data_IF_736149668232
#
_entry.id   IF_736149668232
#
_cell.length_a   1.000
_cell.length_b   1.000
_cell.length_c   1.000
_cell.angle_alpha   90.00
_cell.angle_beta   90.00
_cell.angle_gamma   90.00
#
_symmetry.space_group_name_H-M   'P 1'
#
loop_
_entity.id
_entity.type
_entity.pdbx_description
1 polymer ?
#
# COMPACT_ATOMS: atom_id res chain seq x y z
N UNK A 1 -10.53 6.53 9.32
CA UNK A 1 -10.87 5.87 7.83
C UNK A 1 -11.43 5.06 8.02
N UNK A 2 -12.08 4.66 6.68
CA UNK A 2 -12.54 2.84 6.89
C UNK A 2 -11.81 2.25 6.16
N UNK A 3 -10.20 2.28 5.92
CA UNK A 3 -9.21 1.56 5.75
C UNK A 3 -8.66 1.03 7.02
N UNK A 4 -8.54 1.68 7.90
CA UNK A 4 -7.58 1.36 9.26
C UNK A 4 -8.46 0.09 10.14
N UNK A 5 -9.70 0.25 9.20
CA UNK A 5 -10.51 -0.58 10.52
C UNK A 5 -11.33 -1.52 9.45
N UNK A 6 -10.83 -1.64 8.41
CA UNK A 6 -11.39 -3.10 7.26
C UNK A 6 -11.08 -3.07 6.30
N UNK A 7 -9.97 -2.76 5.94
CA UNK A 7 -9.26 -3.12 5.11
C UNK A 7 -7.93 -4.22 5.44
N UNK A 8 -7.21 -5.34 4.73
CA UNK A 8 -6.34 -6.20 4.56
C UNK A 8 -5.38 -5.62 3.80
N UNK A 9 -4.03 -5.66 4.54
CA UNK A 9 -2.82 -4.75 4.54
C UNK A 9 -1.59 -5.90 3.62
N UNK A 10 -1.20 -5.61 2.45
CA UNK A 10 -0.11 -6.40 1.99
C UNK A 10 0.90 -5.59 1.76
N UNK A 11 2.29 -6.27 1.71
CA UNK A 11 3.24 -5.47 1.03
C UNK A 11 4.59 -6.55 0.90
N UNK A 12 5.58 -5.67 0.22
CA UNK A 12 6.74 -6.36 -0.16
C UNK A 12 7.94 -5.65 0.52
N UNK A 13 7.52 -4.60 1.46
CA UNK A 13 9.03 -3.55 1.33
C UNK A 13 9.06 -2.74 0.56
N UNK A 14 8.53 -2.49 -0.37
CA UNK A 14 8.35 -1.66 -1.56
C UNK A 14 7.15 -0.71 -1.90
N UNK A 15 6.05 -2.10 -2.50
CA UNK A 15 4.84 -1.90 -2.94
C UNK A 15 3.81 -2.46 -1.71
N UNK A 16 3.01 -0.98 -1.11
CA UNK A 16 2.12 -1.78 -0.31
C UNK A 16 0.59 -1.49 -0.77
N UNK A 17 -0.53 -1.94 -0.18
CA UNK A 17 -1.94 -1.96 -0.75
C UNK A 17 -2.85 -2.22 0.38
N UNK A 18 -3.94 -1.72 0.33
CA UNK A 18 -4.90 -1.94 1.24
C UNK A 18 -6.11 -2.89 0.49
N UNK A 19 -6.51 -3.77 0.78
CA UNK A 19 -7.25 -4.33 0.19
C UNK A 19 -8.96 -4.33 0.44
N UNK A 20 -9.80 -4.01 0.29
CA UNK A 20 -11.34 -3.49 0.61
C UNK A 20 -11.72 -4.90 0.91
N UNK A 21 -11.92 -5.55 0.01
CA UNK A 21 -12.77 -7.09 -0.26
C UNK A 21 -14.11 -6.59 -0.82
N UNK A 22 -14.33 -5.75 -1.79
CA UNK A 22 -16.08 -4.77 -2.42
C UNK A 22 -16.09 -6.08 -3.06
N UNK A 23 -17.45 -6.34 -3.41
CA UNK A 23 -18.05 -7.23 -4.52
C UNK A 23 -18.30 -6.15 -5.85
N UNK A 24 -18.94 -4.86 -5.91
CA UNK A 24 -19.65 -4.56 -7.13
C UNK A 24 -18.30 -3.72 -7.39
N UNK A 25 -17.67 -2.72 -6.30
CA UNK A 25 -16.11 -1.78 -6.56
C UNK A 25 -15.24 -2.65 -6.04
N UNK A 26 -14.64 -3.07 -6.34
CA UNK A 26 -12.90 -3.67 -5.37
C UNK A 26 -12.34 -2.11 -5.22
N UNK A 27 -11.70 -2.00 -3.92
CA UNK A 27 -10.66 -0.69 -4.08
C UNK A 27 -9.21 -1.21 -3.35
N UNK A 28 -8.19 -0.98 -4.25
CA UNK A 28 -6.84 -1.32 -3.98
C UNK A 28 -6.32 0.21 -3.42
N UNK A 29 -5.75 1.00 -2.52
CA UNK A 29 -5.24 2.16 -2.06
C UNK A 29 -3.90 1.76 -2.23
N UNK A 30 -2.91 2.50 -2.92
CA UNK A 30 -1.90 1.68 -3.21
C UNK A 30 -0.73 2.90 -2.40
N UNK A 31 0.46 2.31 -2.13
CA UNK A 31 1.61 2.66 -1.67
C UNK A 31 2.97 2.34 -2.29
N UNK A 32 3.78 3.40 -2.12
CA UNK A 32 5.44 3.18 -2.74
C UNK A 32 6.22 4.11 -1.18
N UNK A 33 7.13 3.00 -1.24
CA UNK A 33 7.69 3.44 0.06
C UNK A 33 8.60 4.79 0.06
N UNK A 34 9.08 5.16 -1.10
CA UNK A 34 9.76 6.51 -1.32
C UNK A 34 8.87 7.38 -2.01
N UNK A 35 8.05 7.25 -2.09
CA UNK A 35 6.66 8.55 -2.15
C UNK A 35 6.38 8.90 -1.34
N UNK A 36 7.42 10.33 -1.17
CA UNK A 36 7.21 11.65 0.06
C UNK A 36 6.70 12.49 -0.75
N UNK A 37 6.32 13.18 0.12
CA UNK A 37 5.88 14.89 -0.35
C UNK A 37 6.93 15.55 0.68
N UNK A 38 7.22 16.65 -0.14
CA UNK A 38 8.41 17.68 0.63
C UNK A 38 9.79 17.21 0.47
N UNK A 39 10.65 17.46 1.26
CA UNK A 39 11.85 17.66 1.49
C UNK A 39 12.60 18.84 2.13
N UNK A 40 13.93 19.28 2.06
CA UNK A 40 15.05 20.17 2.63
C UNK A 40 14.44 20.73 1.66
N UNK A 41 14.61 20.97 0.41
CA UNK A 41 15.07 22.08 -1.02
C UNK A 41 13.44 22.59 -1.12
N UNK A 42 12.02 22.51 -0.58
CA UNK A 42 10.89 22.39 -1.29
C UNK A 42 10.30 23.74 -0.53
N UNK A 43 11.05 24.08 0.11
CA UNK A 43 9.93 25.51 0.63
C UNK A 43 11.43 26.71 0.61
N UNK A 44 10.65 27.84 0.72
CA UNK A 44 11.18 29.12 0.29
C UNK A 44 11.85 29.03 2.22
N UNK A 45 13.14 29.09 2.33
CA UNK A 45 13.79 29.31 3.04
C UNK A 45 14.37 27.85 4.01
N UNK A 46 14.50 26.90 2.33
CA UNK A 46 14.92 25.25 3.35
C UNK A 46 16.33 25.70 4.19
N UNK A 47 17.21 26.28 4.18
CA UNK A 47 18.46 26.56 5.02
C UNK A 47 17.98 26.52 6.45
N UNK A 48 17.15 27.07 6.64
CA UNK A 48 16.42 27.32 8.29
C UNK A 48 15.48 26.26 9.14
N UNK A 49 15.39 25.55 7.75
CA UNK A 49 15.34 23.88 8.34
C UNK A 49 16.64 22.98 8.82
N UNK A 50 17.63 23.51 8.30
CA UNK A 50 18.85 22.25 9.68
C UNK A 50 19.58 23.22 10.37
N UNK A 51 18.71 24.84 10.51
CA UNK A 51 19.28 25.73 11.42
C UNK A 51 18.20 25.90 12.60
N UNK A 52 17.03 25.08 12.39
CA UNK A 52 15.93 25.64 13.10
C UNK A 52 16.09 25.29 14.72
N UNK A 53 16.45 24.15 15.11
CA UNK A 53 16.84 24.04 16.16
C UNK A 53 18.27 24.30 17.10
N UNK A 54 19.36 24.62 16.22
CA UNK A 54 20.76 24.64 16.50
C UNK A 54 21.58 25.48 17.79
N UNK A 55 20.65 26.41 17.74
CA UNK A 55 20.87 27.05 18.86
C UNK A 55 19.98 26.69 20.23
N UNK A 56 19.37 25.69 20.41
CA UNK A 56 18.28 25.10 21.54
C UNK A 56 19.23 24.42 22.50
N UNK A 57 20.21 23.57 21.62
CA UNK A 57 20.98 22.72 22.73
C UNK A 57 20.88 23.29 24.36
N UNK A 58 20.94 24.32 24.63
CA UNK A 58 21.49 25.21 25.92
C UNK A 58 20.39 24.62 26.97
N UNK A 59 19.19 24.43 26.21
CA UNK A 59 17.54 23.74 27.33
C UNK A 59 17.32 22.77 27.46
N UNK A 60 18.39 21.73 27.12
CA UNK A 60 18.29 20.43 27.27
C UNK A 60 18.65 20.38 28.50
N UNK A 61 19.27 20.80 29.48
CA UNK A 61 19.77 20.98 30.89
C UNK A 61 18.43 21.02 31.72
N UNK A 62 17.34 22.26 31.67
CA UNK A 62 16.57 22.44 31.93
C UNK A 62 15.33 21.46 31.75
N UNK A 63 15.49 20.68 30.37
CA UNK A 63 14.33 19.99 29.88
C UNK A 63 14.46 18.15 30.90
N UNK A 64 16.31 18.11 31.26
CA UNK A 64 16.62 16.69 32.19
C UNK A 64 15.92 17.26 33.68
N UNK A 65 16.27 18.76 33.91
CA UNK A 65 15.91 19.08 35.53
C UNK A 65 14.46 18.82 35.76
N UNK A 66 13.68 19.22 34.72
CA UNK A 66 12.34 19.10 34.79
C UNK A 66 11.98 17.78 34.83
N UNK A 67 12.62 17.05 34.68
CA UNK A 67 12.35 15.08 34.17
C UNK A 67 12.77 14.78 35.78
N UNK A 68 14.07 15.12 36.54
CA UNK A 68 14.36 14.69 37.73
C UNK A 68 13.54 15.31 38.96
N UNK A 69 13.00 16.45 38.54
CA UNK A 69 11.81 16.95 39.57
C UNK A 69 10.50 16.26 39.44
N UNK A 70 10.45 15.75 38.58
CA UNK A 70 9.15 15.04 38.17
C UNK A 70 8.02 16.56 37.55
N UNK A 71 8.32 17.35 36.75
CA UNK A 71 7.51 18.24 36.61
C UNK A 71 7.62 17.57 35.01
N UNK A 72 6.98 16.80 34.37
CA UNK A 72 6.68 16.37 33.09
C UNK A 72 6.04 17.73 32.35
N UNK A 73 4.89 18.34 32.61
CA UNK A 73 4.63 19.55 32.44
C UNK A 73 4.93 20.44 31.53
N UNK A 74 6.43 20.69 32.49
CA UNK A 74 7.57 21.54 31.95
C UNK A 74 8.60 20.98 31.09
N UNK A 75 8.73 19.69 31.80
CA UNK A 75 9.72 18.97 30.31
C UNK A 75 8.88 18.83 28.73
N UNK A 76 8.20 18.86 28.92
CA UNK A 76 7.09 18.67 27.88
C UNK A 76 6.38 20.01 26.80
N UNK A 77 6.84 21.14 27.97
CA UNK A 77 6.51 22.08 27.41
C UNK A 77 7.67 22.78 26.78
N UNK A 78 9.04 23.04 27.43
CA UNK A 78 10.40 22.93 26.92
C UNK A 78 10.71 22.47 25.85
N UNK A 79 10.77 20.82 25.29
CA UNK A 79 11.05 19.87 24.65
C UNK A 79 9.96 20.84 23.42
N UNK A 80 8.60 21.09 23.44
CA UNK A 80 8.02 21.49 22.24
C UNK A 80 8.01 22.61 21.90
N UNK A 81 8.26 23.97 22.31
CA UNK A 81 9.00 24.92 22.35
C UNK A 81 10.66 25.01 21.58
N UNK A 82 11.15 23.99 22.22
CA UNK A 82 12.84 24.20 21.12
C UNK A 82 13.32 23.42 20.13
N UNK A 83 12.42 22.31 21.01
CA UNK A 83 13.21 21.03 19.78
C UNK A 83 11.52 20.84 18.46
N UNK A 84 10.57 21.16 18.84
CA UNK A 84 9.91 20.57 17.69
C UNK A 84 9.85 21.60 16.66
N UNK A 85 9.82 21.51 15.43
CA UNK A 85 9.67 22.38 13.84
C UNK A 85 8.40 22.97 13.86
N UNK A 86 8.40 23.82 14.67
CA UNK A 86 7.27 24.64 14.83
C UNK A 86 7.29 25.60 13.76
N UNK A 87 7.13 25.32 12.83
CA UNK A 87 6.65 26.49 11.28
C UNK A 87 5.65 26.75 11.55
N UNK A 88 4.77 27.58 11.81
CA UNK A 88 2.92 28.10 11.62
C UNK A 88 2.85 27.98 10.70
N UNK A 89 1.70 27.25 10.59
CA UNK A 89 0.94 26.86 9.13
C UNK A 89 0.65 28.02 8.90
N UNK A 90 0.35 29.38 9.26
CA UNK A 90 0.32 30.55 8.71
C UNK A 90 1.02 31.56 8.18
N UNK A 91 2.62 31.04 8.30
CA UNK A 91 3.68 31.56 7.83
C UNK A 91 4.26 31.49 6.66
N UNK A 92 3.62 29.64 6.11
CA UNK A 92 4.42 29.29 4.46
C UNK A 92 2.94 29.50 3.35
N UNK A 93 1.28 29.69 3.84
CA UNK A 93 0.65 29.37 3.61
C UNK A 93 0.01 27.79 3.07
N UNK A 94 1.14 27.21 2.92
CA UNK A 94 1.01 25.69 2.61
C UNK A 94 1.78 24.61 3.86
N UNK A 95 0.54 23.78 4.43
CA UNK A 95 0.82 23.00 5.83
C UNK A 95 1.98 22.12 5.38
N UNK A 96 3.07 21.80 5.85
CA UNK A 96 3.52 20.60 6.44
C UNK A 96 4.99 20.35 5.21
N UNK A 97 5.25 21.52 4.54
CA UNK A 97 6.06 20.63 3.18
C UNK A 97 7.35 20.88 3.84
N UNK A 98 7.83 21.40 4.64
CA UNK A 98 9.45 21.48 5.42
C UNK A 98 9.71 20.15 5.66
N UNK A 99 8.84 19.20 6.47
CA UNK A 99 9.37 17.96 6.45
C UNK A 99 8.73 17.14 5.32
N UNK A 100 9.70 16.24 4.85
CA UNK A 100 9.02 14.91 4.37
C UNK A 100 7.66 14.76 4.96
N UNK A 101 6.43 14.29 3.68
CA UNK A 101 5.56 13.76 4.62
C UNK A 101 5.22 12.87 3.66
N UNK A 102 4.82 11.41 3.91
CA UNK A 102 4.55 10.31 3.49
C UNK A 102 3.19 10.48 2.51
N UNK A 103 2.89 9.94 1.48
CA UNK A 103 1.58 10.52 0.49
C UNK A 103 1.39 8.48 -0.18
N UNK A 104 0.10 8.39 -0.39
CA UNK A 104 -0.29 7.29 -0.92
C UNK A 104 -0.27 7.72 -2.50
N UNK A 105 -0.14 6.41 -2.94
CA UNK A 105 0.21 6.75 -4.74
C UNK A 105 -1.19 6.29 -5.36
N UNK A 106 -2.43 6.34 -4.87
CA UNK A 106 -3.53 6.68 -6.08
C UNK A 106 -4.52 5.51 -5.53
N UNK A 107 -5.32 5.58 -5.70
CA UNK A 107 -6.28 4.02 -5.70
C UNK A 107 -6.44 2.88 -7.68
N UNK A 108 -5.77 2.00 -6.97
CA UNK A 108 -7.02 1.10 -8.05
C UNK A 108 -7.56 0.54 -8.06
N UNK A 109 -9.31 0.26 -9.12
CA UNK A 109 -10.18 0.20 -8.55
C UNK A 109 -10.79 -1.23 -9.65
N UNK A 110 -11.35 -2.16 -9.48
CA UNK A 110 -12.36 -3.10 -10.41
C UNK A 110 -13.82 -3.06 -10.24
N UNK A 111 -14.52 -2.62 -11.31
CA UNK A 111 -15.46 -2.14 -11.55
C UNK A 111 -16.28 -3.33 -11.77
N UNK A 112 -16.67 -4.30 -11.34
CA UNK A 112 -16.86 -5.66 -11.73
C UNK A 112 -18.47 -5.41 -12.13
N UNK A 113 -19.40 -4.66 -11.54
CA UNK A 113 -21.06 -4.76 -12.05
C UNK A 113 -21.76 -5.63 -10.95
N UNK A 114 -21.18 -6.81 -10.50
CA UNK A 114 -21.63 -7.88 -9.72
C UNK A 114 -22.88 -7.14 -8.41
N UNK A 115 -23.58 -7.18 -8.34
CA UNK A 115 -25.10 -6.57 -8.11
C UNK A 115 -24.39 -7.28 -5.88
N UNK A 116 -24.54 -6.83 -4.65
CA UNK A 116 -24.17 -7.01 -3.56
C UNK A 116 -25.56 -8.08 -3.24
N UNK A 117 -26.58 -7.78 -4.13
CA UNK A 117 -28.10 -8.45 -3.54
C UNK A 117 -27.94 -9.90 -3.99
N UNK A 118 -28.15 -10.52 -3.14
CA UNK A 118 -28.35 -11.96 -3.19
C UNK A 118 -27.09 -12.74 -3.35
N UNK A 119 -26.05 -12.06 -2.97
CA UNK A 119 -25.20 -12.67 -2.72
C UNK A 119 -25.00 -13.42 -1.30
N UNK A 120 -24.00 -14.77 -1.03
CA UNK A 120 -23.96 -15.98 -0.74
C UNK A 120 -22.44 -16.16 -0.13
N UNK A 121 -22.02 -17.11 0.76
CA UNK A 121 -20.81 -17.70 1.27
C UNK A 121 -19.68 -16.48 1.17
N UNK A 122 -19.82 -15.16 1.32
CA UNK A 122 -18.79 -13.99 1.17
C UNK A 122 -17.96 -14.50 2.20
N UNK A 123 -16.58 -14.02 2.20
CA UNK A 123 -15.69 -14.37 2.64
C UNK A 123 -14.44 -13.48 2.45
N UNK A 124 -13.87 -13.08 2.90
CA UNK A 124 -12.70 -12.27 2.99
C UNK A 124 -11.62 -12.57 3.92
N UNK A 125 -10.29 -12.72 3.59
CA UNK A 125 -8.95 -13.34 4.70
C UNK A 125 -8.48 -13.04 4.35
N UNK A 126 -7.10 -13.11 5.42
CA UNK A 126 -5.76 -12.39 5.07
C UNK A 126 -5.07 -13.80 5.51
N UNK A 127 -4.33 -14.28 4.96
CA UNK A 127 -3.05 -15.51 4.93
C UNK A 127 -2.22 -14.71 5.40
N UNK A 128 -1.96 -15.08 6.68
CA UNK A 128 -0.51 -14.39 7.27
C UNK A 128 0.60 -14.69 7.34
N UNK A 129 0.30 -16.82 7.21
CA UNK A 129 1.62 -17.72 7.08
C UNK A 129 2.23 -17.41 5.65
N UNK A 130 1.44 -17.09 4.31
CA UNK A 130 1.34 -17.21 3.58
C UNK A 130 1.17 -15.76 2.31
N UNK A 131 0.58 -14.53 3.23
CA UNK A 131 0.97 -13.31 2.91
C UNK A 131 0.24 -13.10 1.57
N UNK A 132 -1.33 -13.27 0.97
CA UNK A 132 -2.31 -13.05 0.50
C UNK A 132 -3.30 -12.51 1.27
N UNK A 133 -3.85 -11.82 0.23
CA UNK A 133 -5.50 -11.78 0.70
C UNK A 133 -6.43 -12.71 -0.17
N UNK A 134 -7.51 -13.20 0.48
CA UNK A 134 -8.64 -13.51 -0.61
C UNK A 134 -10.01 -13.55 -0.15
N UNK A 135 -10.43 -13.01 -1.63
CA UNK A 135 -12.10 -12.85 -1.37
C UNK A 135 -12.79 -13.75 -2.45
N UNK A 136 -14.04 -14.06 -1.78
CA UNK A 136 -14.50 -15.11 -2.35
C UNK A 136 -16.24 -14.73 -2.01
N UNK A 137 -17.20 -15.51 -2.72
CA UNK A 137 -18.23 -15.26 -2.42
C UNK A 137 -19.09 -15.87 -4.03
N UNK A 138 -20.65 -16.28 -3.82
CA UNK A 138 -21.73 -16.71 -4.84
C UNK A 138 -22.21 -15.54 -4.92
N UNK A 139 -22.48 -14.95 -6.17
CA UNK A 139 -23.64 -14.19 -6.80
C UNK A 139 -24.99 -14.72 -7.37
N UNK A 140 -26.04 -13.68 -7.19
CA UNK A 140 -27.27 -14.55 -7.19
C UNK A 140 -27.53 -15.34 -8.64
N UNK A 141 -27.04 -15.38 -8.94
CA UNK A 141 -26.86 -15.97 -10.30
C UNK A 141 -26.64 -17.91 -9.76
N UNK A 142 -26.12 -17.86 -8.61
CA UNK A 142 -25.23 -18.82 -8.74
C UNK A 142 -23.60 -19.34 -9.17
N UNK A 143 -22.64 -18.11 -9.34
CA UNK A 143 -21.42 -18.17 -10.26
C UNK A 143 -21.01 -17.73 -8.91
N UNK A 144 -19.93 -18.66 -8.41
CA UNK A 144 -18.82 -18.39 -7.51
C UNK A 144 -17.73 -17.88 -8.22
N UNK A 145 -17.32 -16.66 -7.62
CA UNK A 145 -15.88 -15.71 -7.37
C UNK A 145 -15.08 -15.65 -6.66
N UNK A 146 -13.20 -15.82 -7.19
CA UNK A 146 -12.78 -15.59 -6.37
C UNK A 146 -11.58 -14.84 -6.50
N UNK A 147 -11.29 -14.27 -5.57
CA UNK A 147 -9.98 -13.02 -6.22
C UNK A 147 -9.01 -13.45 -5.27
N UNK A 148 -8.06 -13.25 -5.19
CA UNK A 148 -6.71 -13.44 -4.75
C UNK A 148 -5.55 -12.82 -4.81
N UNK A 149 -5.07 -11.96 -4.00
CA UNK A 149 -4.10 -10.38 -3.88
C UNK A 149 -2.81 -10.70 -3.25
N UNK A 150 -1.86 -10.66 -4.06
CA UNK A 150 -0.72 -10.53 -3.17
C UNK A 150 0.53 -9.78 -3.62
N UNK A 151 1.79 -9.31 -2.96
CA UNK A 151 2.61 -8.52 -3.82
C UNK A 151 3.90 -9.30 -2.97
N UNK A 152 4.44 -9.74 -4.61
CA UNK A 152 5.45 -10.57 -4.62
C UNK A 152 6.89 -9.72 -4.18
N UNK A 153 7.75 -10.11 -3.21
CA UNK A 153 8.60 -9.42 -3.11
C UNK A 153 9.92 -10.07 -4.60
N UNK A 154 10.41 -10.85 -4.86
CA UNK A 154 11.00 -11.82 -5.95
C UNK A 154 10.90 -10.94 -6.99
N UNK A 155 9.56 -10.35 -7.37
CA UNK A 155 9.46 -9.90 -8.76
C UNK A 155 8.80 -8.33 -8.60
N UNK A 156 8.90 -8.03 -7.25
CA UNK A 156 8.47 -6.34 -7.16
C UNK A 156 7.28 -6.32 -8.05
N UNK A 157 5.99 -7.29 -7.93
CA UNK A 157 4.81 -7.06 -8.12
C UNK A 157 4.00 -7.38 -7.89
N UNK A 158 2.86 -6.21 -7.80
CA UNK A 158 1.56 -6.63 -6.90
C UNK A 158 0.39 -7.84 -8.29
N UNK A 159 0.04 -8.65 -7.63
CA UNK A 159 -0.91 -9.55 -8.47
C UNK A 159 -2.24 -9.51 -8.08
N UNK A 160 -3.15 -9.73 -8.65
CA UNK A 160 -4.47 -9.85 -8.59
C UNK A 160 -5.12 -10.58 -9.52
N UNK A 161 -5.55 -12.00 -8.80
CA UNK A 161 -5.90 -13.29 -9.52
C UNK A 161 -7.39 -13.14 -9.44
N UNK A 162 -8.34 -13.44 -10.13
CA UNK A 162 -9.32 -13.21 -10.45
C UNK A 162 -10.03 -14.64 -11.33
N UNK A 163 -11.02 -15.49 -10.52
CA UNK A 163 -11.33 -16.66 -11.01
C UNK A 163 -13.16 -16.99 -11.11
N UNK A 164 -13.45 -18.09 -11.58
CA UNK A 164 -15.56 -17.93 -11.06
C UNK A 164 -15.38 -19.13 -12.39
N UNK A 165 -16.48 -19.84 -11.18
CA UNK A 165 -16.93 -21.36 -11.26
C UNK A 165 -17.80 -21.49 -12.71
N UNK A 166 -17.71 -20.02 -13.81
CA UNK A 166 -18.48 -20.03 -14.97
C UNK A 166 -17.23 -19.94 -16.02
N UNK A 167 -17.06 -20.62 -17.15
CA UNK A 167 -16.70 -19.48 -17.98
C UNK A 167 -17.13 -17.90 -18.73
N UNK A 168 -16.37 -17.42 -19.00
CA UNK A 168 -16.62 -15.72 -19.43
C UNK A 168 -17.06 -14.86 -18.50
N UNK A 169 -16.79 -15.48 -17.17
CA UNK A 169 -17.78 -14.52 -16.02
C UNK A 169 -16.90 -13.66 -15.47
N UNK A 170 -15.88 -13.16 -16.26
CA UNK A 170 -15.11 -11.50 -15.94
C UNK A 170 -15.11 -10.99 -16.75
N UNK A 171 -16.00 -10.33 -16.51
CA UNK A 171 -16.30 -8.94 -16.91
C UNK A 171 -16.02 -8.06 -16.17
N UNK A 172 -15.40 -6.63 -16.33
CA UNK A 172 -14.89 -5.82 -15.47
C UNK A 172 -14.21 -4.77 -15.92
N UNK A 173 -13.88 -3.31 -15.45
CA UNK A 173 -13.55 -2.36 -15.89
C UNK A 173 -12.54 -1.80 -14.59
N UNK A 174 -11.05 -1.91 -14.93
CA UNK A 174 -10.21 -1.65 -14.30
C UNK A 174 -9.55 -0.14 -14.54
N UNK A 175 -9.75 0.69 -13.39
CA UNK A 175 -9.26 2.19 -13.37
C UNK A 175 -7.92 2.32 -12.38
N UNK A 176 -7.13 3.49 -12.31
CA UNK A 176 -6.52 3.64 -11.33
C UNK A 176 -6.74 5.48 -11.49
N UNK A 177 -7.19 5.41 -10.00
CA UNK A 177 -7.33 7.54 -9.50
C UNK A 177 -5.80 7.81 -8.95
N UNK A 178 -5.18 8.60 -9.04
CA UNK A 178 -4.24 9.35 -9.27
C UNK A 178 -3.95 9.71 -7.45
N UNK A 179 -3.06 10.21 -6.85
CA UNK A 179 -2.92 11.19 -5.42
C UNK A 179 -3.75 12.48 -6.16
N UNK A 180 -4.49 12.96 -5.79
CA UNK A 180 -4.62 14.59 -6.51
C UNK A 180 -3.91 15.88 -6.43
N UNK A 181 -2.42 15.30 -5.56
CA UNK A 181 -1.57 16.16 -5.23
C UNK A 181 -0.15 15.76 -6.43
N UNK A 182 -0.47 15.11 -7.20
CA UNK A 182 0.51 14.58 -8.76
C UNK A 182 -0.08 14.78 -9.57
N UNK A 183 0.49 15.29 -10.49
CA UNK A 183 0.37 15.88 -12.09
C UNK A 183 1.17 14.75 -12.99
N UNK A 184 0.45 14.21 -13.81
CA UNK A 184 0.51 13.16 -14.64
C UNK A 184 -0.26 12.91 -15.56
N UNK A 185 0.32 12.25 -16.61
CA UNK A 185 -0.40 11.38 -17.41
C UNK A 185 -0.90 9.87 -17.90
N UNK A 186 -1.78 9.33 -18.95
CA UNK A 186 -1.72 8.16 -18.75
C UNK A 186 -1.39 7.99 -20.42
N UNK A 187 -0.60 6.84 -20.61
CA UNK A 187 -0.37 6.41 -21.77
C UNK A 187 -0.44 4.46 -22.10
N UNK A 188 -0.95 4.24 -23.24
CA UNK A 188 -0.95 2.78 -23.38
C UNK A 188 0.20 1.99 -22.92
N UNK A 189 0.23 0.86 -22.71
CA UNK A 189 0.94 -0.23 -22.76
C UNK A 189 0.73 -1.29 -23.15
N UNK A 190 1.01 -1.17 -24.21
CA UNK A 190 0.11 -2.65 -25.34
C UNK A 190 -1.71 -2.36 -25.25
N UNK A 191 -2.20 -3.60 -25.84
CA UNK A 191 -3.80 -3.83 -25.92
C UNK A 191 -4.30 -3.44 -24.78
N UNK A 192 -3.61 -4.22 -23.64
CA UNK A 192 -4.62 -4.76 -22.03
C UNK A 192 -3.61 -3.80 -21.04
N UNK A 193 -3.04 -2.69 -21.36
CA UNK A 193 -2.09 -2.02 -19.79
C UNK A 193 -2.51 -0.51 -20.65
N UNK A 194 -1.85 0.25 -19.18
CA UNK A 194 -1.20 1.65 -19.20
C UNK A 194 -0.33 1.97 -18.07
N UNK A 195 0.51 2.66 -18.23
CA UNK A 195 1.29 3.20 -17.83
C UNK A 195 1.02 4.91 -16.94
N UNK A 196 0.58 5.49 -16.20
CA UNK A 196 0.78 6.68 -15.47
C UNK A 196 2.01 7.19 -15.54
N UNK A 197 2.37 8.33 -15.74
CA UNK A 197 3.59 8.87 -15.55
C UNK A 197 3.21 10.02 -14.90
N UNK A 198 3.61 10.26 -13.40
CA UNK A 198 3.54 11.81 -12.46
C UNK A 198 5.05 12.01 -12.02
N UNK A 199 4.23 13.59 -11.65
CA UNK A 199 5.50 14.41 -10.54
C UNK A 199 4.50 14.71 -9.41
N UNK A 200 5.13 14.81 -8.34
CA UNK A 200 4.62 15.44 -7.02
C UNK A 200 4.77 17.24 -7.23
N UNK A 201 3.47 18.13 -6.69
CA UNK A 201 3.08 18.90 -6.85
C UNK A 201 4.43 19.68 -6.44
N UNK A 202 5.00 19.60 -5.39
CA UNK A 202 5.62 20.07 -4.17
C UNK A 202 7.34 19.95 -4.47
N UNK A 203 7.64 18.55 -4.59
CA UNK A 203 9.35 18.47 -4.86
C UNK A 203 9.43 17.80 -6.27
N UNK A 204 8.46 17.40 -7.17
CA UNK A 204 8.96 17.21 -8.17
C UNK A 204 9.34 15.80 -8.11
N UNK A 205 9.47 15.02 -7.20
CA UNK A 205 9.37 13.73 -7.57
C UNK A 205 8.55 12.93 -8.48
N UNK A 206 9.66 11.96 -9.27
CA UNK A 206 8.45 11.67 -10.40
C UNK A 206 8.33 9.57 -9.94
N UNK A 207 6.89 9.47 -10.30
CA UNK A 207 6.67 8.18 -10.19
C UNK A 207 5.86 7.59 -10.99
N UNK A 208 6.20 6.54 -11.21
CA UNK A 208 5.42 5.65 -12.18
C UNK A 208 4.17 4.47 -12.07
N UNK A 209 3.08 4.23 -12.08
CA UNK A 209 2.30 3.58 -11.82
C UNK A 209 2.55 2.47 -13.63
N UNK A 210 2.58 1.31 -13.12
CA UNK A 210 2.35 0.26 -14.74
C UNK A 210 1.18 -0.39 -14.18
N UNK A 211 -0.11 -0.74 -15.43
CA UNK A 211 -0.95 -1.97 -15.04
C UNK A 211 -0.69 -2.73 -15.89
N UNK A 212 -1.65 -3.85 -16.20
CA UNK A 212 -1.42 -5.17 -17.21
C UNK A 212 -2.55 -5.81 -16.85
N UNK A 213 -3.62 -6.06 -17.69
CA UNK A 213 -4.19 -7.27 -17.89
C UNK A 213 -4.00 -8.64 -19.03
N UNK A 214 -3.90 -9.96 -18.00
CA UNK A 214 -3.39 -11.01 -19.03
C UNK A 214 -5.02 -11.74 -18.75
N UNK A 215 -5.80 -12.08 -19.79
CA UNK A 215 -6.86 -12.92 -19.77
C UNK A 215 -6.66 -14.17 -20.48
N UNK A 216 -7.65 -15.31 -20.41
CA UNK A 216 -7.02 -16.35 -20.44
C UNK A 216 -9.15 -16.32 -21.11
N UNK A 217 -9.81 -16.45 -22.60
CA UNK A 217 -10.54 -16.22 -22.89
C UNK A 217 -11.04 -14.44 -22.96
N UNK A 218 -12.05 -14.61 -23.79
CA UNK A 218 -12.80 -12.75 -23.55
C UNK A 218 -11.64 -12.54 -24.84
N UNK A 219 -11.86 -10.55 -23.99
CA UNK A 219 -11.06 -9.29 -24.82
C UNK A 219 -10.67 -8.56 -23.32
N UNK A 220 -9.75 -7.96 -23.90
CA UNK A 220 -9.31 -7.02 -22.77
C UNK A 220 -8.45 -6.00 -23.74
N UNK A 221 -9.15 -4.45 -23.96
CA UNK A 221 -8.53 -3.42 -24.25
C UNK A 221 -8.73 -2.39 -23.06
N UNK A 222 -7.56 -1.41 -23.54
CA UNK A 222 -7.28 -0.04 -23.11
C UNK A 222 -8.36 0.87 -23.92
N UNK A 223 -8.90 2.26 -23.12
CA UNK A 223 -9.85 2.78 -23.86
C UNK A 223 -10.01 3.66 -22.54
N UNK A 224 -10.61 4.99 -22.85
CA UNK A 224 -10.96 6.07 -22.08
C UNK A 224 -10.02 5.80 -20.62
N UNK A 225 -9.09 5.71 -20.92
CA UNK A 225 -8.22 6.27 -19.47
C UNK A 225 -8.21 4.51 -18.84
N UNK A 226 -9.01 3.05 -19.11
CA UNK A 226 -9.23 2.18 -18.72
C UNK A 226 -9.18 1.40 -18.86
N UNK A 227 -8.96 0.23 -18.33
CA UNK A 227 -8.84 -1.45 -18.93
C UNK A 227 -10.06 -1.99 -19.03
N UNK A 228 -10.44 -2.46 -20.00
CA UNK A 228 -11.40 -3.37 -19.90
C UNK A 228 -11.47 -4.51 -20.24
N UNK A 229 -12.48 -4.87 -19.72
CA UNK A 229 -12.10 -6.92 -19.74
C UNK A 229 -13.60 -7.14 -19.89
N UNK A 230 -13.47 -8.14 -21.20
CA UNK A 230 -15.05 -8.61 -21.44
C UNK A 230 -14.95 -10.16 -21.24
N UNK A 231 -15.72 -10.92 -20.76
CA UNK A 231 -16.25 -12.65 -20.98
C UNK A 231 -14.67 -13.37 -20.72
N UNK A 232 -13.47 -12.67 -20.11
CA UNK A 232 -12.70 -13.68 -19.65
C UNK A 232 -13.05 -15.06 -18.34
N UNK A 233 -12.67 -16.33 -19.06
CA UNK A 233 -12.27 -17.30 -18.14
C UNK A 233 -11.37 -17.00 -16.86
N UNK A 234 -10.57 -16.48 -16.70
CA UNK A 234 -9.54 -16.73 -15.92
C UNK A 234 -8.54 -14.94 -16.34
N UNK A 235 -8.58 -14.15 -15.41
CA UNK A 235 -7.97 -12.84 -15.35
C UNK A 235 -6.68 -12.99 -14.08
N UNK A 236 -5.71 -12.19 -14.90
CA UNK A 236 -4.51 -11.89 -13.89
C UNK A 236 -4.22 -10.26 -13.96
N UNK A 237 -4.51 -9.41 -13.19
CA UNK A 237 -3.91 -8.11 -12.97
C UNK A 237 -2.49 -7.63 -12.64
N UNK A 238 -1.72 -6.88 -13.10
CA UNK A 238 -0.26 -6.97 -12.45
C UNK A 238 0.00 -5.52 -12.44
N UNK A 239 0.22 -5.07 -11.14
CA UNK A 239 0.61 -3.97 -11.55
C UNK A 239 2.06 -3.69 -10.88
N UNK A 240 3.27 -2.87 -11.19
CA UNK A 240 4.33 -2.36 -11.02
C UNK A 240 4.19 -1.15 -10.69
N UNK A 241 5.16 -0.47 -9.76
CA UNK A 241 5.44 1.08 -9.01
C UNK A 241 7.05 1.19 -8.56
N UNK A 242 7.27 2.45 -9.11
CA UNK A 242 8.55 2.88 -8.77
C UNK A 242 8.41 4.82 -8.73
N UNK A 243 9.64 5.00 -8.04
CA UNK A 243 9.60 6.42 -8.25
C UNK A 243 11.65 6.35 -8.81
N UNK A 244 11.53 8.00 -8.84
CA UNK A 244 13.17 8.26 -9.19
C UNK A 244 14.16 8.70 -8.30
N UNK A 245 13.32 7.99 -6.83
CA UNK A 245 14.14 7.93 -5.37
C UNK A 245 15.43 7.54 -5.73
N UNK A 246 16.53 7.72 -5.45
CA UNK A 246 17.99 7.09 -5.08
C UNK A 246 18.42 7.41 -3.24
N UNK A 247 18.95 6.51 -2.67
CA UNK A 247 19.65 6.85 -1.77
C UNK A 247 20.86 7.75 -1.92
N UNK A 248 20.88 8.90 -0.94
CA UNK A 248 22.05 9.50 -0.79
C UNK A 248 22.43 9.53 0.29
N UNK A 249 24.26 9.54 0.78
CA UNK A 249 24.36 9.43 1.87
C UNK A 249 25.23 11.29 2.37
N UNK A 250 25.58 11.58 1.15
CA UNK A 250 25.76 12.91 1.41
C UNK A 250 25.79 13.58 -0.12
N UNK A 251 24.81 13.87 0.36
CA UNK A 251 23.88 15.26 -0.09
C UNK A 251 23.86 16.40 -0.17
N UNK A 252 24.16 17.31 -1.38
CA UNK A 252 24.35 18.65 -1.16
C UNK A 252 22.60 19.11 -1.35
N UNK A 253 22.28 19.28 -0.05
CA UNK A 253 20.71 20.03 0.24
C UNK A 253 20.65 21.55 -0.42
N UNK A 254 21.08 21.49 -1.51
CA UNK A 254 21.09 22.89 -1.66
C UNK A 254 20.86 22.67 -3.55
N UNK A 255 20.71 21.28 -3.73
CA UNK A 255 20.44 20.42 -5.18
C UNK A 255 19.14 20.16 -5.05
N UNK A 256 18.27 20.24 -6.08
CA UNK A 256 16.76 19.69 -5.51
C UNK A 256 16.25 18.03 -6.03
N UNK A 257 17.90 17.67 -6.85
CA UNK A 257 17.94 16.12 -7.08
C UNK A 257 19.18 15.83 -6.38
N UNK A 258 19.40 15.78 -5.39
CA UNK A 258 20.07 15.35 -4.54
C UNK A 258 19.92 13.62 -4.38
N UNK A 259 19.11 13.44 -4.46
CA UNK A 259 17.87 12.25 -3.97
C UNK A 259 17.55 11.40 -5.72
N UNK A 260 18.07 12.30 -7.01
CA UNK A 260 17.33 11.61 -7.81
C UNK A 260 18.31 10.66 -8.97
N UNK A 261 17.81 9.40 -8.97
CA UNK A 261 19.07 8.33 -9.72
C UNK A 261 18.17 7.26 -10.31
N UNK A 262 17.13 7.23 -9.63
CA UNK A 262 16.81 6.11 -10.36
C UNK A 262 15.77 6.33 -11.81
N UNK A 263 15.03 5.57 -12.96
CA UNK A 263 14.73 5.68 -13.82
C UNK A 263 13.21 4.80 -13.66
N UNK A 264 12.33 5.26 -13.15
CA UNK A 264 11.35 4.56 -13.08
C UNK A 264 10.18 3.98 -14.10
N UNK A 265 10.34 4.79 -15.58
CA UNK A 265 9.87 4.55 -16.52
C UNK A 265 10.94 2.54 -16.49
N UNK A 266 11.88 2.70 -16.68
CA UNK A 266 12.80 1.18 -17.02
C UNK A 266 12.54 0.40 -15.94
N UNK A 267 12.71 0.73 -15.07
CA UNK A 267 12.70 -0.16 -13.67
C UNK A 267 10.95 -0.64 -13.53
N UNK A 268 9.92 0.06 -13.88
CA UNK A 268 8.79 -0.69 -13.55
C UNK A 268 8.33 -1.37 -15.32
N UNK A 269 8.67 -0.98 -16.35
CA UNK A 269 9.02 -1.61 -17.68
C UNK A 269 9.89 -3.17 -17.25
N UNK A 270 11.10 -3.01 -16.58
CA UNK A 270 11.47 -4.47 -16.64
C UNK A 270 10.45 -5.64 -15.96
N UNK A 271 10.31 -5.32 -14.28
CA UNK A 271 9.86 -5.73 -13.73
C UNK A 271 8.01 -6.41 -14.03
N UNK A 272 7.42 -5.48 -14.59
CA UNK A 272 6.38 -6.16 -15.56
C UNK A 272 6.32 -6.71 -17.16
N UNK A 273 7.57 -6.92 -17.48
CA UNK A 273 7.90 -7.75 -18.71
C UNK A 273 8.63 -9.18 -18.13
N UNK A 274 9.19 -9.12 -17.04
CA UNK A 274 9.59 -10.40 -16.86
C UNK A 274 8.26 -11.31 -15.72
N UNK A 275 7.50 -10.22 -15.05
CA UNK A 275 6.28 -10.94 -14.16
C UNK A 275 4.91 -11.41 -15.50
N UNK A 276 5.27 -10.37 -16.59
CA UNK A 276 4.39 -11.10 -17.53
C UNK A 276 4.58 -12.48 -18.15
N UNK A 277 5.98 -12.57 -18.56
CA UNK A 277 6.28 -13.91 -19.01
C UNK A 277 6.13 -15.27 -17.99
N UNK A 278 6.34 -14.91 -16.74
CA UNK A 278 6.16 -15.92 -15.44
C UNK A 278 4.31 -16.11 -15.75
N UNK A 279 3.83 -15.53 -15.97
CA UNK A 279 2.52 -15.60 -15.52
C UNK A 279 1.94 -16.10 -14.20
N UNK A 280 0.63 -15.95 -13.76
CA UNK A 280 0.32 -16.25 -12.17
C UNK A 280 1.09 -17.16 -11.38
N UNK A 281 1.25 -18.52 -11.82
CA UNK A 281 1.65 -19.45 -11.29
C UNK A 281 2.38 -19.84 -10.80
N UNK A 282 3.53 -18.99 -11.71
CA UNK A 282 5.16 -19.00 -11.07
C UNK A 282 5.13 -18.02 -10.21
N UNK A 283 4.80 -17.17 -10.46
CA UNK A 283 4.35 -15.52 -9.80
C UNK A 283 4.17 -16.35 -8.28
N UNK A 284 2.93 -16.40 -8.23
CA UNK A 284 2.78 -16.70 -6.85
C UNK A 284 3.65 -18.31 -5.95
N UNK A 285 4.33 -18.96 -6.89
CA UNK A 285 4.81 -20.14 -5.75
C UNK A 285 6.24 -19.29 -5.67
N UNK A 286 6.78 -18.66 -6.67
CA UNK A 286 8.00 -18.16 -6.01
C UNK A 286 7.40 -17.18 -4.97
N UNK A 287 6.93 -16.20 -4.48
CA UNK A 287 6.22 -15.33 -3.68
C UNK A 287 5.99 -16.35 -2.83
N UNK A 288 5.14 -17.24 -2.46
CA UNK A 288 5.15 -18.23 -1.41
C UNK A 288 6.42 -19.19 -0.54
N UNK A 289 7.34 -19.32 -1.73
CA UNK A 289 8.61 -19.93 -1.39
C UNK A 289 9.64 -18.89 -0.97
N UNK A 290 9.42 -17.60 -1.49
CA UNK A 290 10.36 -15.76 -0.47
C UNK A 290 9.41 -16.03 0.85
N UNK A 291 8.31 -15.78 0.58
CA UNK A 291 8.06 -15.36 2.10
C UNK A 291 8.06 -16.45 3.25
N UNK A 292 7.55 -17.83 3.27
CA UNK A 292 7.11 -18.72 3.85
C UNK A 292 8.82 -19.30 4.23
N UNK A 293 10.30 -19.26 3.68
CA UNK A 293 11.18 -19.12 4.28
C UNK A 293 11.62 -18.29 5.26
N UNK A 294 11.20 -17.67 5.80
CA UNK A 294 11.38 -16.36 6.50
C UNK A 294 10.23 -16.69 7.87
N UNK A 295 8.97 -16.75 7.46
CA UNK A 295 8.29 -16.52 7.90
C UNK A 295 8.00 -18.23 8.67
N UNK A 296 8.41 -18.96 8.12
CA UNK A 296 8.10 -20.17 9.24
C UNK A 296 8.97 -20.73 9.69
N UNK A 297 10.18 -19.96 10.18
CA UNK A 297 11.36 -20.07 10.98
C UNK A 297 11.17 -19.67 12.45
N UNK A 298 9.91 -18.97 12.63
CA UNK A 298 8.83 -18.64 13.87
C UNK A 298 8.01 -19.59 14.20
N UNK A 299 7.72 -20.58 14.85
CA UNK A 299 6.37 -21.27 15.52
C UNK A 299 6.25 -20.85 16.73
N UNK A 300 4.71 -19.99 16.76
CA UNK A 300 4.36 -20.01 18.34
C UNK A 300 2.73 -20.00 18.44
N UNK A 301 2.57 -20.76 19.74
CA UNK A 301 1.50 -21.41 19.63
C UNK A 301 0.77 -20.99 21.03
N UNK A 302 -0.15 -20.62 21.61
CA UNK A 302 -0.52 -20.51 23.35
C UNK A 302 -1.34 -21.52 23.09
N UNK A 303 -1.51 -22.42 24.18
CA UNK A 303 -2.50 -23.66 24.41
C UNK A 303 -4.10 -23.22 25.35
N UNK A 304 -5.04 -23.10 24.64
CA UNK A 304 -6.11 -22.85 25.32
C UNK A 304 -7.66 -23.21 23.74
N UNK A 305 -8.53 -22.27 24.79
CA UNK A 305 -9.84 -22.42 23.83
C UNK A 305 -9.51 -21.55 22.42
N UNK A 306 -9.76 -21.84 21.00
CA UNK A 306 -9.36 -20.92 20.33
C UNK A 306 -10.67 -21.02 19.92
N UNK A 307 -11.61 -19.79 18.70
CA UNK A 307 -12.75 -19.64 18.23
C UNK A 307 -12.97 -19.44 16.73
N UNK A 308 -13.90 -20.37 16.30
CA UNK A 308 -13.99 -20.30 14.72
C UNK A 308 -14.56 -19.27 14.02
N UNK A 309 -15.10 -18.29 15.06
CA UNK A 309 -15.89 -16.79 14.29
C UNK A 309 -14.70 -16.23 13.64
N UNK A 310 -15.47 -15.09 12.98
CA UNK A 310 -14.55 -14.21 12.22
C UNK A 310 -13.49 -13.19 13.47
N UNK A 311 -12.44 -12.74 12.90
CA UNK A 311 -11.59 -11.93 13.58
C UNK A 311 -12.29 -10.66 14.16
N UNK A 312 -13.13 -9.75 13.38
CA UNK A 312 -14.17 -8.68 14.23
C UNK A 312 -14.93 -9.44 15.30
N UNK A 313 -15.72 -10.15 14.80
CA UNK A 313 -16.38 -10.96 16.40
C UNK A 313 -15.50 -11.73 17.38
N UNK A 314 -14.32 -12.47 17.05
CA UNK A 314 -13.21 -13.02 18.27
C UNK A 314 -12.62 -11.77 19.05
N UNK A 315 -13.01 -10.38 18.43
CA UNK A 315 -11.50 -9.45 18.98
C UNK A 315 -12.82 -8.40 20.13
N UNK A 316 -13.88 -8.53 19.33
CA UNK A 316 -15.52 -7.96 20.52
C UNK A 316 -15.42 -9.13 21.29
N UNK A 317 -16.07 -10.18 21.29
CA UNK A 317 -15.37 -10.99 22.34
C UNK A 317 -14.46 -11.01 23.40
N UNK A 318 -13.80 -10.89 22.79
CA UNK A 318 -12.32 -11.01 23.54
C UNK A 318 -12.34 -9.54 24.62
N UNK A 319 -12.74 -8.44 23.93
CA UNK A 319 -12.93 -6.96 24.56
C UNK A 319 -14.03 -7.23 26.01
N UNK A 320 -14.85 -8.28 25.52
CA UNK A 320 -16.06 -8.64 27.06
C UNK A 320 -15.30 -9.51 27.78
N UNK A 321 -14.06 -9.85 27.70
CA UNK A 321 -13.66 -11.00 28.51
C UNK A 321 -13.39 -12.33 28.33
N UNK A 322 -13.88 -12.95 27.14
CA UNK A 322 -13.99 -14.17 26.25
C UNK A 322 -12.53 -14.11 25.77
N UNK A 323 -12.00 -15.53 26.73
CA UNK A 323 -10.22 -15.48 26.61
C UNK A 323 -10.01 -16.38 25.11
N UNK A 324 -9.50 -15.66 24.48
CA UNK A 324 -9.06 -16.85 23.11
C UNK A 324 -7.30 -16.88 23.05
N UNK A 325 -6.94 -18.40 22.84
CA UNK A 325 -5.92 -18.25 22.93
C UNK A 325 -5.35 -18.05 21.39
N UNK A 326 -6.55 -18.65 20.58
CA UNK A 326 -6.04 -18.63 19.04
C UNK A 326 -5.77 -17.15 18.89
N UNK A 327 -6.99 -15.82 18.83
CA UNK A 327 -7.05 -14.76 18.84
C UNK A 327 -5.40 -14.49 19.13
N UNK A 328 -4.81 -14.41 20.25
CA UNK A 328 -3.47 -13.76 20.52
C UNK A 328 -2.71 -14.52 19.97
N UNK A 329 -2.75 -15.96 19.49
CA UNK A 329 -1.76 -16.25 18.63
C UNK A 329 -1.52 -15.34 17.44
N UNK A 330 -2.59 -15.24 16.89
CA UNK A 330 -2.73 -14.39 15.54
C UNK A 330 -2.59 -13.42 15.45
N UNK A 331 -2.95 -12.56 17.16
CA UNK A 331 -2.44 -11.16 16.98
C UNK A 331 -0.54 -11.17 16.86
N UNK A 332 -0.16 -11.78 17.58
CA UNK A 332 1.54 -12.11 17.58
C UNK A 332 1.98 -12.44 15.99
N UNK A 333 1.49 -13.66 15.41
CA UNK A 333 1.36 -13.66 14.01
C UNK A 333 1.19 -12.94 12.96
N UNK A 334 0.42 -11.82 13.42
CA UNK A 334 -0.16 -10.59 12.57
C UNK A 334 1.04 -9.19 12.49
N UNK A 335 1.44 -9.15 13.58
CA UNK A 335 2.84 -8.61 14.42
C UNK A 335 4.05 -8.86 13.08
N UNK A 336 4.34 -10.40 13.52
CA UNK A 336 5.09 -10.53 12.44
C UNK A 336 4.96 -10.92 11.22
N UNK A 337 4.02 -10.54 10.71
CA UNK A 337 3.42 -10.54 9.26
C UNK A 337 3.78 -8.76 8.61
N UNK A 338 3.30 -8.15 9.39
CA UNK A 338 3.66 -6.47 9.59
C UNK A 338 4.74 -6.11 8.96
#
# INVERSE_FOLDING_TARGET
>A
HEWEYRSLPLGNGSIGCNVMGSIQTERYTLNEKTLWRGGPNTAKGAQDYWNQNKQSAHVLKDIRQAFTDGDWQKAAQLTTQNFNSNVPYEATGEPQFRFGSFTTMGELTLETGISPDGVSHYRRALSVDSAYARVSFTAADGTSYERRTFISYPANVMAIHLTASKPGAQTLTVKYAPNPVSEGSFAPDGKGGFCYTAHLDNNHMEYVVRVKALAKGGSVTYRDGAIHVEGADDLTLLLTADTDYAPNFDPDFNDPKAYVGVDPQQTTEHWMKRATKKGYDKLFAEHLKDYTSLFSRVKFHLDGASSAKPTNERLADYRRGTKDAGLETLYYQYGRYL
#
